data_IF_333644896294
#
_entry.id   IF_333644896294
#
_cell.length_a   1.000
_cell.length_b   1.000
_cell.length_c   1.000
_cell.angle_alpha   90.00
_cell.angle_beta   90.00
_cell.angle_gamma   90.00
#
_symmetry.space_group_name_H-M   'P 1'
#
loop_
_entity.id
_entity.type
_entity.pdbx_description
1 polymer ?
#
# COMPACT_ATOMS: atom_id res chain seq x y z
N UNK A 1 -7.46 42.98 -31.39
CA UNK A 1 -7.48 42.71 -29.97
C UNK A 1 -6.93 41.35 -29.96
N UNK A 2 -6.04 41.03 -29.74
CA UNK A 2 -5.38 39.62 -30.31
C UNK A 2 -6.22 38.73 -28.10
N UNK A 3 -6.93 37.81 -28.87
CA UNK A 3 -7.57 36.67 -27.73
C UNK A 3 -5.87 35.94 -27.79
N UNK A 4 -5.69 35.97 -26.02
CA UNK A 4 -3.87 35.13 -26.08
C UNK A 4 -4.84 33.77 -25.32
N UNK A 5 -5.24 32.84 -26.38
CA UNK A 5 -5.35 31.16 -26.12
C UNK A 5 -4.64 31.01 -25.46
N UNK A 6 -4.83 31.26 -23.82
CA UNK A 6 -4.32 30.64 -22.87
C UNK A 6 -4.99 29.50 -22.92
N UNK A 7 -3.45 28.29 -23.40
CA UNK A 7 -3.33 26.96 -23.67
C UNK A 7 -3.48 26.22 -22.32
N UNK A 8 -5.11 25.93 -21.80
CA UNK A 8 -4.99 24.92 -20.58
C UNK A 8 -4.13 23.55 -21.31
N UNK A 9 -2.81 23.73 -21.50
CA UNK A 9 -1.99 22.56 -21.35
C UNK A 9 -2.64 21.19 -20.71
N UNK A 10 -3.59 20.66 -21.28
CA UNK A 10 -4.09 19.68 -20.37
C UNK A 10 -2.79 18.43 -20.74
N UNK A 11 -1.92 18.44 -19.47
CA UNK A 11 -1.44 17.42 -18.95
C UNK A 11 -1.99 15.81 -19.55
N UNK A 12 -1.50 15.58 -20.28
CA UNK A 12 -2.05 14.22 -20.64
C UNK A 12 -0.83 13.19 -19.92
N UNK A 13 -1.15 12.92 -18.84
CA UNK A 13 0.08 12.17 -18.03
C UNK A 13 -0.23 11.16 -18.75
N UNK A 14 0.72 10.61 -19.72
CA UNK A 14 0.64 9.08 -20.59
C UNK A 14 0.65 8.11 -19.70
N UNK A 15 0.41 6.55 -20.32
CA UNK A 15 0.66 5.58 -19.09
C UNK A 15 1.84 5.48 -18.45
N UNK A 16 2.02 5.60 -17.33
CA UNK A 16 3.30 5.60 -16.73
C UNK A 16 3.06 5.35 -15.53
N UNK A 17 4.45 4.02 -15.00
CA UNK A 17 4.36 4.04 -13.36
C UNK A 17 4.42 4.74 -12.71
N UNK A 18 3.73 5.27 -11.66
CA UNK A 18 4.03 6.29 -10.28
C UNK A 18 4.39 5.72 -9.31
N UNK A 19 6.14 6.04 -9.86
CA UNK A 19 6.79 5.44 -8.23
C UNK A 19 6.70 6.06 -6.98
N UNK A 20 6.72 7.17 -7.18
CA UNK A 20 6.17 8.30 -6.01
C UNK A 20 4.68 7.61 -5.19
N UNK A 21 3.97 7.12 -5.80
CA UNK A 21 2.57 6.62 -5.51
C UNK A 21 2.86 5.57 -4.48
N UNK A 22 3.80 4.56 -5.33
CA UNK A 22 4.29 3.05 -4.71
C UNK A 22 4.89 3.41 -3.69
N UNK A 23 6.23 4.29 -3.69
CA UNK A 23 7.03 4.38 -2.36
C UNK A 23 5.84 4.75 -1.33
N UNK A 24 5.58 6.18 -1.78
CA UNK A 24 4.17 5.93 0.02
C UNK A 24 3.46 5.06 0.15
N UNK A 25 3.36 4.32 -0.63
CA UNK A 25 2.19 3.23 -0.05
C UNK A 25 3.07 1.86 0.56
N UNK A 26 4.21 2.19 0.23
CA UNK A 26 5.10 1.15 0.81
C UNK A 26 5.64 1.53 2.19
N UNK A 27 6.08 3.42 2.60
CA UNK A 27 5.80 4.11 3.70
C UNK A 27 4.94 3.78 4.82
N UNK A 28 3.71 3.84 3.81
CA UNK A 28 2.72 3.78 4.32
C UNK A 28 2.32 2.23 5.52
N UNK A 29 2.61 1.12 4.30
CA UNK A 29 2.62 0.19 5.34
C UNK A 29 3.50 -0.09 6.28
N UNK A 30 4.60 0.55 5.98
CA UNK A 30 6.17 -0.02 7.07
C UNK A 30 5.52 0.88 8.13
N UNK A 31 4.82 2.51 8.10
CA UNK A 31 4.51 2.90 9.66
C UNK A 31 3.34 2.35 9.94
N UNK A 32 2.27 1.69 9.70
CA UNK A 32 0.91 1.33 9.91
C UNK A 32 1.76 0.21 10.80
N UNK A 33 2.13 -0.64 10.13
CA UNK A 33 2.44 -2.14 10.30
C UNK A 33 3.72 -2.03 11.63
N UNK A 34 4.50 -1.32 11.81
CA UNK A 34 5.95 -1.33 12.88
C UNK A 34 4.84 -0.50 13.92
N UNK A 35 4.35 0.53 13.59
CA UNK A 35 4.00 1.09 15.00
C UNK A 35 2.72 -0.36 15.61
N UNK A 36 2.09 -0.65 14.97
CA UNK A 36 0.89 -1.38 15.63
C UNK A 36 1.36 -3.04 15.99
N UNK A 37 2.62 -3.46 14.84
CA UNK A 37 3.37 -4.94 15.53
C UNK A 37 4.15 -4.37 16.83
N UNK A 38 4.48 -3.75 17.11
CA UNK A 38 5.05 -3.39 18.80
C UNK A 38 4.00 -2.86 19.51
N UNK A 39 2.57 -3.04 19.18
CA UNK A 39 1.12 -2.69 20.07
C UNK A 39 0.60 -4.38 20.64
N UNK A 40 0.79 -5.30 19.35
CA UNK A 40 0.91 -6.64 19.27
C UNK A 40 1.50 -6.90 20.05
N UNK A 41 2.96 -6.90 19.85
CA UNK A 41 4.19 -7.95 21.09
C UNK A 41 3.93 -7.53 22.51
N UNK A 42 3.25 -6.28 22.44
CA UNK A 42 2.86 -5.67 24.27
C UNK A 42 1.83 -6.38 24.72
N UNK A 43 0.57 -6.76 23.72
CA UNK A 43 -0.23 -7.43 24.19
C UNK A 43 -0.05 -8.95 24.28
N UNK A 44 0.35 -9.71 23.35
CA UNK A 44 0.72 -10.92 23.85
C UNK A 44 2.37 -11.39 23.79
N UNK A 45 2.54 -10.97 24.95
CA UNK A 45 4.13 -11.19 25.25
C UNK A 45 4.53 -12.77 25.37
N UNK A 46 5.73 -13.30 24.91
CA UNK A 46 5.95 -14.48 24.58
C UNK A 46 7.36 -14.72 25.08
N UNK A 47 7.76 -15.55 25.66
CA UNK A 47 8.91 -15.95 26.39
C UNK A 47 10.20 -17.05 25.66
N UNK A 48 8.70 -17.56 24.86
CA UNK A 48 9.43 -18.72 23.97
C UNK A 48 9.20 -18.92 22.51
N UNK A 49 9.27 -17.95 21.89
CA UNK A 49 8.90 -17.53 20.58
C UNK A 49 7.55 -16.97 20.15
N UNK A 50 7.14 -16.99 19.12
CA UNK A 50 5.06 -15.80 19.00
C UNK A 50 4.64 -16.80 18.96
N UNK A 51 3.55 -16.25 19.86
CA UNK A 51 2.45 -16.95 20.44
C UNK A 51 1.17 -17.24 19.58
N UNK A 52 0.57 -17.92 19.72
CA UNK A 52 -0.89 -17.98 18.69
C UNK A 52 -1.49 -16.66 18.43
N UNK A 53 -1.72 -16.07 19.53
CA UNK A 53 -2.45 -14.72 19.15
C UNK A 53 -1.92 -13.76 18.76
N UNK A 54 0.12 -13.66 19.05
CA UNK A 54 0.27 -12.71 18.24
C UNK A 54 0.43 -13.08 16.56
N UNK A 55 0.86 -14.58 16.18
CA UNK A 55 0.63 -14.84 15.07
C UNK A 55 -0.85 -14.46 14.38
N UNK A 56 -1.81 -14.32 14.75
CA UNK A 56 -3.27 -14.13 14.23
C UNK A 56 -3.20 -12.11 14.13
N UNK A 57 -2.91 -11.94 15.44
CA UNK A 57 -2.52 -10.28 15.11
C UNK A 57 -1.75 -10.06 13.55
N UNK A 58 -0.59 -10.61 13.90
CA UNK A 58 0.28 -9.94 12.44
C UNK A 58 -0.63 -10.20 11.56
N UNK A 59 -1.17 -11.13 11.03
CA UNK A 59 -1.80 -11.89 10.02
C UNK A 59 -2.77 -10.99 9.43
N UNK A 60 -3.67 -10.25 10.45
CA UNK A 60 -4.50 -9.32 10.39
C UNK A 60 -4.20 -8.05 10.53
N UNK A 61 -3.03 -7.49 10.95
CA UNK A 61 -2.86 -6.13 10.81
C UNK A 61 -2.24 -6.21 9.33
N UNK A 62 -1.09 -7.15 8.97
CA UNK A 62 -0.88 -7.30 7.08
C UNK A 62 -2.04 -7.16 6.53
N UNK A 63 -2.83 -7.12 6.88
CA UNK A 63 -4.11 -7.39 5.51
C UNK A 63 -4.86 -5.99 5.28
N UNK A 64 -4.88 -5.21 6.94
CA UNK A 64 -5.34 -4.45 7.17
C UNK A 64 -4.56 -2.90 6.40
N UNK A 65 -2.99 -3.30 6.92
CA UNK A 65 -1.69 -2.27 6.54
C UNK A 65 -2.05 -2.03 4.96
N UNK A 66 -1.65 -3.30 4.63
CA UNK A 66 -1.66 -3.57 3.17
C UNK A 66 -3.15 -2.70 2.07
N UNK A 67 -3.80 -3.37 2.82
CA UNK A 67 -4.96 -2.39 2.55
C UNK A 67 -5.20 -0.61 2.15
N UNK A 68 -4.51 -0.24 3.55
CA UNK A 68 -4.34 1.05 3.62
C UNK A 68 -3.12 2.00 2.88
N UNK A 69 -2.29 1.23 2.65
CA UNK A 69 -1.01 0.99 1.52
C UNK A 69 -2.02 1.22 0.29
N UNK A 70 -2.51 0.12 -0.07
CA UNK A 70 -2.91 0.30 -1.23
C UNK A 70 -3.96 1.80 -1.59
N UNK A 71 -4.37 1.81 -0.79
CA UNK A 71 -5.82 2.48 -0.95
C UNK A 71 -5.10 4.05 -1.38
N UNK A 72 -3.85 4.59 -0.39
CA UNK A 72 -3.11 5.64 -0.50
C UNK A 72 -2.52 5.72 -1.93
N UNK A 73 -1.65 4.32 -2.53
CA UNK A 73 -0.66 4.11 -3.45
C UNK A 73 -2.28 4.31 -5.19
N UNK A 74 -3.37 4.02 -4.77
CA UNK A 74 -4.46 4.27 -5.80
C UNK A 74 -4.75 5.86 -5.73
N UNK A 75 -4.81 6.43 -4.52
CA UNK A 75 -5.25 7.78 -4.81
C UNK A 75 -4.09 8.83 -5.35
N UNK A 76 -3.07 8.70 -4.67
CA UNK A 76 -1.82 9.43 -4.95
C UNK A 76 -1.13 9.09 -6.66
N UNK A 77 -1.41 7.36 -7.22
CA UNK A 77 -1.32 7.49 -8.28
C UNK A 77 -2.24 7.96 -9.31
N UNK A 78 -3.13 8.73 -8.90
CA UNK A 78 -3.97 9.62 -10.19
C UNK A 78 -4.73 8.92 -11.17
N UNK A 79 -4.56 7.36 -10.94
CA UNK A 79 -4.84 7.26 -12.31
C UNK A 79 -6.56 6.76 -12.73
N UNK A 80 -7.31 7.04 -13.97
CA UNK A 80 -8.58 6.49 -13.68
C UNK A 80 -9.20 5.23 -13.62
N UNK A 81 -7.78 4.54 -14.50
CA UNK A 81 -8.26 3.13 -14.63
C UNK A 81 -8.27 2.28 -13.56
N UNK A 82 -9.64 1.21 -13.00
CA UNK A 82 -9.02 0.25 -12.16
C UNK A 82 -7.94 -0.54 -12.49
N UNK A 83 -7.60 -0.90 -13.62
CA UNK A 83 -6.54 -2.04 -13.92
C UNK A 83 -5.39 -1.65 -13.79
N UNK A 84 -5.34 0.14 -13.81
CA UNK A 84 -4.20 0.13 -13.62
C UNK A 84 -3.60 0.41 -12.49
N UNK A 85 -4.44 0.71 -11.36
CA UNK A 85 -5.02 0.82 -10.24
C UNK A 85 -4.26 -0.68 -9.54
N UNK A 86 -4.53 -1.66 -9.83
CA UNK A 86 -4.24 -3.14 -9.63
C UNK A 86 -2.99 -3.32 -9.62
N UNK A 87 -2.16 -2.87 -11.04
CA UNK A 87 -1.20 -3.47 -11.55
C UNK A 87 -0.27 -2.59 -10.09
N UNK A 88 -0.60 -1.03 -9.74
CA UNK A 88 0.48 -0.25 -8.97
C UNK A 88 0.25 -0.86 -7.63
N UNK A 89 -1.30 -1.70 -6.95
CA UNK A 89 -1.12 -2.29 -5.69
C UNK A 89 -0.12 -3.45 -5.71
N UNK A 90 -0.41 -3.87 -7.05
CA UNK A 90 0.35 -5.16 -6.62
C UNK A 90 1.90 -5.15 -6.82
N UNK A 91 2.49 -3.90 -7.25
CA UNK A 91 3.78 -3.65 -7.84
C UNK A 91 4.44 -3.13 -6.24
N UNK A 92 3.89 -1.88 -5.77
CA UNK A 92 3.32 -1.32 -4.09
C UNK A 92 3.62 -3.08 -3.08
N UNK A 93 3.21 -3.62 -3.59
CA UNK A 93 3.06 -5.12 -2.33
C UNK A 93 4.27 -5.66 -2.42
N UNK A 94 4.54 -5.70 -3.95
CA UNK A 94 6.03 -6.57 -4.49
C UNK A 94 7.03 -5.87 -4.03
N UNK A 95 7.09 -4.55 -3.76
CA UNK A 95 8.31 -3.76 -2.81
C UNK A 95 8.33 -3.95 -1.59
N UNK A 96 7.11 -4.20 -0.84
CA UNK A 96 7.25 -4.01 0.57
C UNK A 96 7.46 -5.58 0.70
N UNK A 97 7.32 -6.10 0.05
CA UNK A 97 7.64 -7.21 0.59
C UNK A 97 9.48 -7.60 0.38
N UNK A 98 9.77 -7.91 -0.39
CA UNK A 98 11.01 -7.42 -1.10
C UNK A 98 11.83 -6.44 0.10
N UNK A 99 11.26 -5.22 0.44
CA UNK A 99 11.96 -4.61 1.26
C UNK A 99 11.84 -5.34 2.58
N UNK A 100 11.14 -5.64 3.33
CA UNK A 100 10.54 -6.76 4.57
C UNK A 100 11.85 -7.53 4.30
N UNK A 101 12.15 -8.57 3.57
CA UNK A 101 12.76 -9.15 3.54
C UNK A 101 14.48 -9.18 3.51
N UNK A 102 14.52 -7.52 2.58
CA UNK A 102 16.05 -7.14 3.29
C UNK A 102 16.11 -6.36 4.50
N UNK A 103 15.59 -5.83 4.78
CA UNK A 103 15.58 -5.25 6.21
C UNK A 103 15.36 -6.54 7.48
N UNK A 104 14.90 -7.20 7.51
CA UNK A 104 15.06 -8.60 8.01
C UNK A 104 16.24 -9.29 8.17
N UNK A 105 16.60 -9.47 6.58
CA UNK A 105 18.38 -9.69 6.61
C UNK A 105 19.20 -9.24 7.06
N UNK A 106 19.08 -8.10 7.09
CA UNK A 106 20.28 -6.77 7.55
C UNK A 106 20.18 -6.98 9.01
N UNK A 107 18.87 -6.73 9.59
CA UNK A 107 18.67 -6.76 11.05
C UNK A 107 19.24 -8.36 11.73
N UNK A 108 19.02 -9.31 10.92
CA UNK A 108 19.34 -10.55 11.65
C UNK A 108 20.69 -10.85 11.38
N UNK A 109 21.65 -10.69 10.26
CA UNK A 109 23.09 -10.36 9.98
C UNK A 109 23.50 -10.04 10.62
N UNK A 110 23.52 -8.77 11.31
CA UNK A 110 23.97 -8.14 12.15
C UNK A 110 23.84 -8.64 13.51
N UNK A 111 22.69 -9.16 13.90
CA UNK A 111 22.44 -9.74 15.22
C UNK A 111 23.14 -11.36 15.46
N UNK A 112 22.79 -12.52 14.11
CA UNK A 112 22.78 -13.94 14.47
C UNK A 112 23.65 -15.17 13.25
N UNK A 113 24.04 -13.65 12.54
CA UNK A 113 25.16 -14.30 11.28
C UNK A 113 23.80 -14.72 10.31
N UNK A 114 22.97 -14.11 9.70
CA UNK A 114 21.69 -14.36 8.86
C UNK A 114 21.02 -15.56 9.21
N UNK A 115 20.81 -16.63 9.74
CA UNK A 115 20.47 -17.67 10.56
C UNK A 115 18.78 -17.27 10.78
N UNK A 116 18.14 -16.34 11.45
CA UNK A 116 16.91 -15.68 11.43
C UNK A 116 16.00 -15.40 9.76
N UNK A 117 16.35 -15.65 9.40
CA UNK A 117 15.90 -15.44 7.97
C UNK A 117 14.92 -16.69 7.39
N UNK A 118 16.23 -17.83 7.87
CA UNK A 118 16.13 -19.00 7.38
C UNK A 118 15.12 -19.59 8.70
N UNK A 119 14.88 -19.28 9.96
CA UNK A 119 14.26 -19.88 10.77
C UNK A 119 13.14 -19.12 10.51
N UNK A 120 12.78 -18.04 9.98
CA UNK A 120 11.26 -17.54 9.81
C UNK A 120 10.69 -18.63 8.89
N UNK A 121 11.41 -18.56 7.73
CA UNK A 121 10.29 -19.27 6.67
C UNK A 121 10.58 -20.70 6.57
N UNK A 122 11.81 -21.51 7.21
CA UNK A 122 11.77 -22.62 7.43
C UNK A 122 11.36 -23.40 8.50
N UNK A 123 11.33 -22.70 9.75
CA UNK A 123 10.78 -23.28 11.41
C UNK A 123 9.43 -22.75 11.15
N UNK A 124 8.66 -21.75 11.19
CA UNK A 124 7.40 -21.14 11.66
C UNK A 124 6.28 -22.02 11.04
N UNK A 125 5.11 -21.19 11.09
CA UNK A 125 4.34 -21.97 10.48
C UNK A 125 4.16 -21.24 9.17
N UNK A 126 4.10 -21.96 8.02
CA UNK A 126 4.32 -21.53 6.34
C UNK A 126 3.08 -21.74 6.16
N UNK A 127 1.96 -21.89 6.41
CA UNK A 127 0.48 -21.84 6.17
C UNK A 127 -0.30 -20.42 6.84
N UNK A 128 0.66 -19.85 7.87
CA UNK A 128 0.06 -18.47 8.63
C UNK A 128 1.06 -17.71 6.97
N UNK A 129 2.03 -17.69 7.34
CA UNK A 129 3.03 -17.17 5.98
C UNK A 129 2.73 -16.63 5.05
N UNK A 130 1.89 -17.81 3.98
CA UNK A 130 1.36 -17.85 3.31
C UNK A 130 -0.27 -17.35 3.05
N UNK A 131 -1.01 -17.45 4.41
CA UNK A 131 -2.11 -16.30 4.29
C UNK A 131 -1.50 -15.50 4.47
N UNK A 132 -1.08 -14.67 5.14
CA UNK A 132 -0.55 -13.42 4.84
C UNK A 132 -0.25 -12.97 3.76
N UNK A 133 0.92 -13.79 3.21
CA UNK A 133 1.35 -12.79 2.01
C UNK A 133 -0.05 -12.60 0.97
N UNK A 134 -0.46 -13.91 0.77
CA UNK A 134 -1.63 -14.09 -0.40
C UNK A 134 -2.90 -13.19 -0.15
N UNK A 135 -3.53 -12.80 0.79
CA UNK A 135 -4.36 -12.49 1.73
C UNK A 135 -3.44 -10.77 1.34
N UNK A 136 -2.67 -10.39 2.15
CA UNK A 136 -1.81 -8.90 2.27
C UNK A 136 -2.14 -8.63 0.49
N UNK A 137 -1.78 -9.74 -0.07
CA UNK A 137 -1.83 -9.22 -1.75
C UNK A 137 -2.97 -8.92 -2.64
N UNK A 138 -4.08 -9.56 -1.90
CA UNK A 138 -5.12 -9.16 -2.26
C UNK A 138 -5.64 -8.08 -1.90
N UNK A 139 -5.37 -7.27 -0.35
CA UNK A 139 -5.80 -6.27 0.51
C UNK A 139 -5.04 -5.09 -0.30
N UNK A 140 -3.74 -5.45 -0.92
CA UNK A 140 -3.22 -4.28 -1.56
C UNK A 140 -3.91 -3.84 -2.78
N UNK A 141 -4.01 -4.94 -3.48
CA UNK A 141 -4.85 -4.52 -4.92
C UNK A 141 -5.91 -3.96 -4.87
N UNK A 142 -6.93 -4.33 -4.01
CA UNK A 142 -8.20 -4.21 -3.54
C UNK A 142 -8.25 -2.97 -3.13
N UNK A 143 -7.23 -1.89 -1.97
CA UNK A 143 -7.36 -0.90 -1.79
C UNK A 143 -7.03 -0.14 -2.60
N UNK A 144 -6.04 -0.09 -3.72
CA UNK A 144 -5.61 0.60 -4.84
C UNK A 144 -6.76 0.93 -5.65
N UNK A 145 -7.51 -0.01 -5.84
CA UNK A 145 -9.10 -0.16 -6.48
C UNK A 145 -9.39 1.02 -5.80
N UNK A 146 -10.02 0.55 -4.79
CA UNK A 146 -10.75 1.84 -4.25
C UNK A 146 -10.36 2.79 -3.99
N UNK A 147 -9.03 3.30 -3.42
CA UNK A 147 -8.42 4.66 -3.81
C UNK A 147 -8.51 5.56 -5.60
N UNK A 148 -8.83 4.69 -6.23
CA UNK A 148 -9.36 5.64 -7.18
C UNK A 148 -10.27 5.74 -7.12
N UNK A 149 -11.70 5.35 -6.89
CA UNK A 149 -12.80 5.35 -7.27
C UNK A 149 -13.49 6.42 -6.26
N UNK A 150 -12.78 6.92 -4.80
CA UNK A 150 -13.29 7.72 -3.85
C UNK A 150 -12.47 8.90 -4.95
N UNK A 151 -11.84 9.00 -5.46
CA UNK A 151 -10.49 10.61 -5.76
C UNK A 151 -12.19 10.81 -7.01
N UNK A 152 -12.73 9.69 -7.73
CA UNK A 152 -13.51 10.52 -8.79
C UNK A 152 -14.88 10.84 -8.41
N UNK A 153 -14.99 10.56 -6.79
CA UNK A 153 -16.50 10.97 -6.44
C UNK A 153 -16.13 12.24 -6.03
N UNK A 154 -14.42 12.56 -5.52
CA UNK A 154 -14.75 13.69 -4.60
C UNK A 154 -14.73 14.75 -5.71
N UNK A 155 -14.07 14.28 -6.92
CA UNK A 155 -13.89 15.26 -8.07
C UNK A 155 -14.82 15.74 -8.61
N UNK A 156 -15.78 14.82 -8.85
CA UNK A 156 -17.07 14.97 -9.67
C UNK A 156 -18.19 15.91 -8.55
N UNK A 157 -18.13 15.82 -7.15
CA UNK A 157 -18.61 16.77 -6.38
C UNK A 157 -18.28 18.20 -6.48
N UNK A 158 -16.88 18.28 -7.10
CA UNK A 158 -16.45 19.60 -6.78
C UNK A 158 -16.63 20.56 -7.77
N UNK A 159 -17.08 19.87 -9.17
CA UNK A 159 -17.95 20.49 -10.06
C UNK A 159 -18.84 21.14 -10.15
N UNK A 160 -19.28 22.40 -9.41
CA UNK A 160 -20.55 23.25 -9.69
C UNK A 160 -20.72 23.76 -11.02
N UNK A 161 -21.98 23.63 -11.61
CA UNK A 161 -22.29 23.76 -12.57
C UNK A 161 -22.04 25.49 -12.84
N UNK A 162 -21.08 25.65 -14.13
CA UNK A 162 -20.88 27.37 -14.42
C UNK A 162 -22.34 28.02 -15.08
N UNK A 163 -22.85 28.88 -13.91
CA UNK A 163 -24.05 29.50 -14.08
C UNK A 163 -23.94 29.80 -15.57
N UNK A 164 -24.80 29.10 -16.58
CA UNK A 164 -24.22 29.73 -18.36
C UNK A 164 -25.32 31.19 -18.00
N UNK A 165 -24.19 32.17 -18.29
CA UNK A 165 -24.81 33.62 -18.54
C UNK A 165 -25.67 33.66 -19.93
N UNK A 166 -26.77 34.52 -19.48
CA UNK A 166 -27.58 34.54 -20.40
C UNK A 166 -27.11 35.29 -21.50
N UNK A 167 -27.26 35.11 -22.89
CA UNK A 167 -26.89 36.02 -24.09
C UNK A 167 -27.52 37.25 -24.01
N UNK A 168 -26.69 38.03 -23.73
CA UNK A 168 -27.61 39.75 -24.32
C UNK A 168 -27.73 39.89 -25.91
#
# INVERSE_FOLDING_TARGET
>A
MSDRDVGIQSYTYGPGTRWGAIWAGVFTFAAVWGVFETLGVAIFPSTNGMSAGLQVWTVILTVIAMYVAGLETGRLAGIASRHDALVHGMIMFGLSAVSAVILLAIATGVATGGNAVRSVYLTGNQWGVFCAFFLGWLAAMGGASTGVARRAITTSATREPIPMRPAA
#
